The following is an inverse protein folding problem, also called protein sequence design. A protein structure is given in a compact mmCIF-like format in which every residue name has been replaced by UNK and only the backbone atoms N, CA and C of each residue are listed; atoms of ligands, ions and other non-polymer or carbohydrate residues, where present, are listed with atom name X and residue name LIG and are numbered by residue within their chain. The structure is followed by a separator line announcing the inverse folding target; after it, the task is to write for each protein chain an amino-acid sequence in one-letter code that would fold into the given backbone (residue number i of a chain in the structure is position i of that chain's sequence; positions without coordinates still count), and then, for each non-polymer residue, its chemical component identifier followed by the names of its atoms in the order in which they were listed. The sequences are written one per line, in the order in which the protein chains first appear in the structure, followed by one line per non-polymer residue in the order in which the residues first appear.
data_IF_127053580584
#
_entry.id   IF_127053580584
#
_cell.length_a   1.000
_cell.length_b   1.000
_cell.length_c   1.000
_cell.angle_alpha   90.00
_cell.angle_beta   90.00
_cell.angle_gamma   90.00
#
_symmetry.space_group_name_H-M   'P 1'
#
loop_
_entity.id
_entity.type
_entity.pdbx_description
1 polymer ?
#
# COMPACT_ATOMS: atom_id res chain seq x y z
N UNK A 1 3.94 -0.11 16.15
CA UNK A 1 2.90 -1.35 16.04
C UNK A 1 3.30 -2.20 14.35
N UNK A 2 2.53 -1.09 13.43
CA UNK A 2 2.71 -1.25 12.01
C UNK A 2 4.29 -1.74 11.58
N UNK A 3 5.50 -0.55 11.94
CA UNK A 3 6.66 -0.57 11.78
C UNK A 3 7.41 -2.34 11.96
N UNK A 4 7.14 -2.50 13.37
CA UNK A 4 7.83 -3.70 13.82
C UNK A 4 6.97 -5.08 13.53
N UNK A 5 6.26 -4.72 12.86
CA UNK A 5 5.10 -6.22 12.06
C UNK A 5 5.77 -5.81 10.60
N UNK A 6 6.05 -4.78 9.99
CA UNK A 6 6.62 -5.05 8.66
C UNK A 6 8.35 -5.47 8.54
N UNK A 7 9.28 -5.23 9.72
CA UNK A 7 10.25 -5.30 10.26
C UNK A 7 10.82 -6.97 10.48
N UNK A 8 9.68 -7.24 11.03
CA UNK A 8 9.22 -8.83 11.76
C UNK A 8 9.40 -9.73 10.05
N UNK A 9 8.51 -9.40 9.18
CA UNK A 9 8.36 -9.79 7.95
C UNK A 9 9.43 -10.01 7.14
N UNK A 10 10.17 -9.05 7.14
CA UNK A 10 11.86 -8.53 6.72
C UNK A 10 12.38 -9.97 7.02
N UNK A 11 12.83 -10.13 8.33
CA UNK A 11 13.47 -10.63 9.20
C UNK A 11 13.60 -12.06 9.16
N UNK A 12 12.12 -12.50 9.16
CA UNK A 12 11.63 -14.11 9.10
C UNK A 12 11.75 -14.70 7.78
N UNK A 13 11.98 -13.84 7.05
CA UNK A 13 11.79 -14.44 5.16
C UNK A 13 11.08 -15.23 5.01
N UNK A 14 9.82 -15.64 5.85
CA UNK A 14 9.12 -16.48 5.34
C UNK A 14 7.89 -15.99 4.26
N UNK A 15 8.07 -16.36 2.95
CA UNK A 15 7.77 -15.95 1.97
C UNK A 15 6.24 -16.59 1.97
N UNK A 16 5.76 -17.22 2.40
CA UNK A 16 4.69 -18.10 2.82
C UNK A 16 3.73 -17.08 3.79
N UNK A 17 3.82 -15.97 4.37
CA UNK A 17 3.53 -14.94 4.77
C UNK A 17 3.40 -13.89 4.02
N UNK A 18 3.74 -13.84 2.86
CA UNK A 18 3.65 -12.24 1.69
C UNK A 18 2.40 -12.67 1.23
N UNK A 19 1.10 -12.71 1.97
CA UNK A 19 -0.08 -12.56 1.50
C UNK A 19 -0.82 -11.34 1.71
N UNK A 20 -1.54 -10.85 0.88
CA UNK A 20 -2.56 -9.61 0.72
C UNK A 20 -2.81 -9.18 1.67
N UNK A 21 -3.57 -10.33 2.77
CA UNK A 21 -4.17 -10.34 3.89
C UNK A 21 -3.36 -9.51 4.94
N UNK A 22 -1.92 -10.12 4.86
CA UNK A 22 -0.97 -9.65 5.52
C UNK A 22 -0.47 -8.29 5.55
N UNK A 23 0.01 -8.33 4.19
CA UNK A 23 0.06 -6.84 3.97
C UNK A 23 -0.99 -5.84 4.15
N UNK A 24 -1.61 -5.87 3.82
CA UNK A 24 -3.33 -5.52 4.41
C UNK A 24 -3.50 -4.51 5.39
N UNK A 25 -3.22 -6.08 6.98
CA UNK A 25 -2.96 -5.51 8.66
C UNK A 25 -1.70 -4.72 8.67
N UNK A 26 -0.65 -5.13 7.95
CA UNK A 26 0.86 -4.05 8.55
C UNK A 26 0.13 -2.74 7.76
N UNK A 27 0.16 -2.62 6.62
CA UNK A 27 0.12 -1.13 5.97
C UNK A 27 -1.49 -0.48 7.00
N UNK A 28 -2.20 -0.90 7.10
CA UNK A 28 -3.35 -0.58 8.00
C UNK A 28 -2.99 0.25 9.45
N UNK A 29 -1.39 -0.47 9.34
CA UNK A 29 -1.31 0.11 11.38
C UNK A 29 0.18 1.10 11.18
N UNK A 30 0.76 0.22 9.78
CA UNK A 30 1.78 1.78 9.80
C UNK A 30 1.93 2.72 9.14
N UNK A 31 0.88 2.91 7.91
CA UNK A 31 0.05 4.17 6.96
C UNK A 31 -1.25 4.30 7.31
N UNK A 32 -1.95 3.97 6.87
CA UNK A 32 -3.49 4.72 6.99
C UNK A 32 -3.58 5.00 8.23
N UNK A 33 -3.19 4.00 9.10
CA UNK A 33 -3.71 5.00 10.70
C UNK A 33 -2.91 6.16 11.34
N UNK A 34 -1.51 6.23 10.98
CA UNK A 34 -0.67 7.50 10.97
C UNK A 34 -1.11 8.26 10.50
N UNK A 35 -0.76 7.98 9.16
CA UNK A 35 -0.84 9.06 8.11
C UNK A 35 -2.15 9.44 7.60
N UNK A 36 -3.48 8.81 7.30
CA UNK A 36 -4.40 9.32 7.33
C UNK A 36 -5.66 9.68 8.30
N UNK A 37 -5.93 8.69 9.51
CA UNK A 37 -6.93 8.26 10.20
C UNK A 37 -6.36 9.61 11.29
N UNK A 38 -5.43 9.15 12.01
CA UNK A 38 -4.99 10.41 13.24
C UNK A 38 -5.17 11.70 13.25
N UNK A 39 -4.56 11.97 11.76
CA UNK A 39 -4.96 13.15 11.58
C UNK A 39 -5.86 13.98 11.74
N UNK A 40 -6.93 13.09 10.85
CA UNK A 40 -8.56 13.89 10.76
C UNK A 40 -8.82 13.12 12.12
N UNK A 41 -8.68 12.39 13.31
CA UNK A 41 -9.38 12.22 14.54
C UNK A 41 -9.09 13.42 15.05
N UNK A 42 -7.52 13.79 15.15
CA UNK A 42 -7.15 14.94 15.93
C UNK A 42 -7.86 16.40 15.99
N UNK A 43 -8.15 16.54 14.56
CA UNK A 43 -8.62 17.70 13.87
C UNK A 43 -10.25 17.49 14.47
N UNK A 44 -10.73 16.51 14.09
CA UNK A 44 -12.08 16.32 14.63
C UNK A 44 -12.27 16.49 16.90
N UNK A 45 -11.67 15.67 17.01
CA UNK A 45 -11.72 16.06 19.06
C UNK A 45 -11.36 17.84 18.98
N UNK A 46 -10.43 18.42 18.37
CA UNK A 46 -9.80 19.75 19.15
C UNK A 46 -10.78 20.46 18.04
N UNK A 47 -12.06 20.34 17.29
CA UNK A 47 -12.90 21.13 16.70
C UNK A 47 -14.24 20.59 17.67
N UNK A 48 -14.55 19.59 18.57
CA UNK A 48 -15.18 19.10 19.09
C UNK A 48 -16.51 18.24 18.44
N UNK A 49 -15.85 17.68 17.59
CA UNK A 49 -16.89 17.14 16.86
C UNK A 49 -16.61 15.55 16.01
N UNK A 50 -15.96 15.34 17.04
CA UNK A 50 -15.33 13.42 17.16
C UNK A 50 -16.57 13.38 17.96
N UNK A 51 -17.00 11.75 17.33
CA UNK A 51 -17.84 10.87 17.45
C UNK A 51 -17.36 9.32 17.39
N UNK A 52 -18.60 8.51 17.99
CA UNK A 52 -17.97 6.91 17.38
C UNK A 52 -17.91 6.83 15.72
N UNK A 53 -19.32 7.43 15.36
CA UNK A 53 -19.75 7.22 14.04
C UNK A 53 -18.53 7.94 12.92
N UNK A 54 -18.41 9.01 13.96
CA UNK A 54 -17.36 9.81 12.72
C UNK A 54 -16.16 9.49 12.41
N UNK A 55 -15.55 8.21 13.86
CA UNK A 55 -14.29 7.89 13.97
C UNK A 55 -14.65 6.19 13.14
N UNK A 56 -15.68 5.56 13.30
CA UNK A 56 -15.50 4.44 12.47
C UNK A 56 -15.74 5.12 10.84
N UNK A 57 -16.85 5.89 10.33
CA UNK A 57 -15.94 6.04 9.29
C UNK A 57 -14.72 6.75 8.53
N UNK A 58 -14.48 7.46 9.42
CA UNK A 58 -12.84 7.44 9.10
C UNK A 58 -11.91 6.71 8.69
N UNK A 59 -12.17 5.68 10.09
CA UNK A 59 -11.38 3.92 9.51
C UNK A 59 -12.00 3.81 8.56
N UNK A 60 -13.10 3.24 7.69
CA UNK A 60 -13.55 2.64 7.02
C UNK A 60 -13.34 3.11 5.56
N UNK A 61 -13.22 4.40 5.74
CA UNK A 61 -12.61 5.13 4.35
C UNK A 61 -10.90 5.06 4.33
N UNK A 62 -10.62 5.60 5.19
CA UNK A 62 -9.20 5.90 5.29
C UNK A 62 -8.32 5.07 5.12
N UNK A 63 -8.64 3.54 5.35
CA UNK A 63 -7.82 2.50 5.63
C UNK A 63 -7.68 1.89 3.65
N UNK A 64 -8.60 2.07 3.12
CA UNK A 64 -8.09 1.80 1.88
C UNK A 64 -7.54 2.32 0.57
N UNK A 65 -7.77 3.94 1.07
CA UNK A 65 -7.06 4.67 0.45
C UNK A 65 -5.43 4.68 1.29
N UNK A 66 -5.08 4.56 2.67
CA UNK A 66 -3.69 4.33 2.96
C UNK A 66 -3.16 3.19 2.37
N UNK A 67 -4.13 2.03 2.73
CA UNK A 67 -3.53 1.09 1.68
C UNK A 67 -3.08 1.02 0.40
N UNK A 68 -3.89 1.73 -0.43
CA UNK A 68 -3.38 2.07 -1.76
C UNK A 68 -2.23 3.14 -2.01
N UNK A 69 -2.19 4.11 -0.95
CA UNK A 69 -1.03 4.71 -1.07
C UNK A 69 0.45 4.07 -0.95
N UNK A 70 0.73 2.89 0.46
CA UNK A 70 1.62 1.75 0.21
C UNK A 70 2.17 1.66 -0.85
N UNK A 71 0.78 1.13 -1.80
CA UNK A 71 1.11 0.41 -3.02
C UNK A 71 1.74 1.16 -3.81
N UNK A 72 1.33 2.40 -3.80
CA UNK A 72 1.82 3.30 -5.00
C UNK A 72 3.45 3.61 -4.64
N UNK A 73 3.40 3.59 -3.12
CA UNK A 73 4.96 3.79 -2.86
C UNK A 73 6.07 2.90 -3.14
N UNK A 74 5.27 1.64 -3.10
CA UNK A 74 6.10 0.20 -3.23
C UNK A 74 6.20 0.20 -4.81
N UNK A 75 5.61 0.67 -5.82
CA UNK A 75 5.51 1.18 -6.99
C UNK A 75 6.26 1.58 -7.64
N UNK A 76 6.64 2.94 -7.03
CA UNK A 76 7.63 4.24 -7.07
C UNK A 76 8.75 3.87 -6.67
N UNK A 77 8.79 2.82 -5.59
CA UNK A 77 10.22 2.98 -5.03
C UNK A 77 11.16 1.63 -6.24
N UNK A 78 10.07 0.61 -6.93
CA UNK A 78 10.40 -0.09 -8.06
C UNK A 78 10.81 0.85 -9.40
N UNK A 79 9.51 1.49 -9.92
CA UNK A 79 9.44 1.34 -11.50
C UNK A 79 9.98 2.73 -11.89
N UNK A 80 10.34 3.95 -10.73
CA UNK A 80 10.94 5.95 -10.73
C UNK A 80 10.82 5.86 -12.52
N UNK A 81 9.72 6.58 -13.05
CA UNK A 81 9.43 6.66 -14.60
C UNK A 81 9.97 8.05 -14.81
N UNK A 82 10.51 8.67 -13.68
CA UNK A 82 11.82 9.70 -13.78
C UNK A 82 13.19 9.62 -13.67
N UNK A 83 14.13 8.73 -13.50
CA UNK A 83 15.34 8.84 -14.12
C UNK A 83 15.80 9.50 -12.68
N UNK A 84 15.27 10.04 -11.62
CA UNK A 84 15.75 10.05 -10.37
C UNK A 84 15.87 8.68 -9.75
N UNK A 85 17.43 8.10 -9.29
CA UNK A 85 17.85 7.34 -8.63
C UNK A 85 17.48 7.41 -7.07
N UNK A 86 15.90 7.17 -6.46
CA UNK A 86 16.04 6.20 -5.12
C UNK A 86 16.39 5.08 -5.64
N UNK A 87 17.18 4.84 -4.96
CA UNK A 87 17.73 2.99 -4.82
C UNK A 87 17.07 2.62 -4.01
N UNK A 88 16.04 2.16 -4.08
CA UNK A 88 14.94 1.01 -3.75
C UNK A 88 16.17 -0.26 -3.03
N UNK A 89 15.82 -0.37 -2.15
CA UNK A 89 16.53 -1.71 -1.38
C UNK A 89 15.72 -2.36 -1.00
N UNK A 90 14.23 -2.79 -1.32
CA UNK A 90 12.93 -3.94 -0.84
C UNK A 90 12.82 -5.42 -1.31
N UNK A 91 13.78 -5.23 -2.77
CA UNK A 91 14.09 -6.99 -3.13
C UNK A 91 15.16 -6.85 -1.84
N UNK A 92 16.33 -6.18 -1.92
CA UNK A 92 17.71 -6.73 -1.05
C UNK A 92 17.15 -6.84 0.33
N UNK A 93 16.37 -6.11 0.94
CA UNK A 93 15.62 -6.31 2.34
C UNK A 93 14.81 -7.31 2.61
N UNK A 94 14.43 -7.88 1.31
CA UNK A 94 13.10 -8.69 1.34
C UNK A 94 11.68 -8.68 2.20
N UNK A 95 11.76 -6.70 1.75
CA UNK A 95 10.33 -6.49 2.07
C UNK A 95 9.09 -6.95 1.37
N UNK A 96 8.12 -6.85 2.59
CA UNK A 96 6.61 -7.90 2.12
C UNK A 96 6.20 -6.33 1.45
N UNK A 97 6.20 -6.17 0.04
CA UNK A 97 5.42 -5.10 -0.62
C UNK A 97 4.70 -5.58 -1.69
N UNK A 98 3.71 -4.73 -1.72
CA UNK A 98 2.95 -5.39 -2.60
C UNK A 98 3.64 -6.04 -3.75
N UNK A 99 4.31 -5.61 -4.90
CA UNK A 99 5.22 -5.97 -5.62
C UNK A 99 5.67 -7.44 -5.32
N UNK A 100 5.90 -7.86 -4.21
CA UNK A 100 6.71 -9.14 -3.90
C UNK A 100 5.40 -10.31 -3.47
N UNK A 101 4.17 -9.69 -3.09
CA UNK A 101 2.98 -10.64 -2.54
C UNK A 101 2.49 -10.78 -4.13
N UNK A 102 2.13 -10.10 -4.87
CA UNK A 102 1.59 -10.40 -6.53
C UNK A 102 2.00 -11.04 -7.05
N UNK A 103 4.10 -10.94 -6.86
CA UNK A 103 4.39 -11.89 -7.81
C UNK A 103 4.26 -13.03 -7.32
N UNK A 104 4.10 -13.28 -5.80
CA UNK A 104 4.03 -15.00 -5.41
C UNK A 104 2.88 -15.10 -5.56
N UNK A 105 2.01 -14.49 -5.42
CA UNK A 105 0.34 -14.64 -5.77
C UNK A 105 0.16 -15.39 -7.65
N UNK A 106 0.65 -14.39 -8.26
CA UNK A 106 0.39 -15.12 -9.70
C UNK A 106 1.71 -16.03 -10.14
N UNK A 107 2.83 -16.17 -9.94
CA UNK A 107 3.77 -16.74 -10.09
C UNK A 107 3.63 -17.93 -10.16
N UNK A 108 3.97 -19.24 -11.47
CA UNK A 108 3.89 -21.05 -11.51
C UNK A 108 5.11 -21.25 -10.14
N UNK A 109 5.11 -22.69 -9.90
CA UNK A 109 6.37 -22.99 -9.13
C UNK A 109 7.39 -22.75 -9.80
N UNK A 110 8.39 -22.99 -10.96
CA UNK A 110 9.01 -22.42 -11.00
C UNK A 110 9.82 -20.70 -10.67
N UNK A 111 8.61 -19.94 -11.30
CA UNK A 111 8.70 -18.40 -10.87
C UNK A 111 8.88 -18.63 -9.39
N UNK A 112 8.39 -18.62 -8.67
CA UNK A 112 7.87 -18.87 -7.21
C UNK A 112 9.11 -19.66 -6.30
N UNK A 113 10.09 -20.45 -7.50
CA UNK A 113 11.16 -21.13 -6.89
C UNK A 113 12.77 -19.95 -6.97
N UNK A 114 12.46 -19.31 -8.28
CA UNK A 114 12.78 -18.42 -8.23
C UNK A 114 13.33 -16.85 -7.84
N UNK A 115 11.73 -16.83 -7.36
CA UNK A 115 11.24 -15.64 -5.99
C UNK A 115 12.01 -16.36 -4.73
N UNK A 116 11.87 -17.53 -4.36
CA UNK A 116 12.69 -17.83 -3.16
C UNK A 116 13.95 -17.94 -3.10
N UNK A 117 14.80 -18.23 -3.83
CA UNK A 117 16.21 -18.24 -4.09
C UNK A 117 17.32 -16.78 -4.08
N UNK A 118 16.21 -15.55 -4.99
CA UNK A 118 16.60 -14.53 -5.33
C UNK A 118 16.09 -13.45 -4.53
N UNK A 119 14.99 -13.34 -4.20
CA UNK A 119 14.49 -12.37 -3.16
C UNK A 119 15.12 -12.23 -2.18
N UNK A 120 15.15 -11.03 -0.97
CA UNK A 120 16.19 -10.70 0.32
C UNK A 120 17.57 -10.90 -0.19
N UNK A 121 18.54 -10.77 -1.47
CA UNK A 121 19.57 -11.08 -1.49
C UNK A 121 20.14 -9.44 -2.05
N UNK A 122 21.69 -9.35 -1.64
CA UNK A 122 22.23 -7.99 -2.16
C UNK A 122 22.98 -8.32 -3.29
N UNK A 123 22.96 -9.53 -3.68
CA UNK A 123 23.67 -10.16 -5.25
C UNK A 123 22.76 -9.04 -6.36
N UNK A 124 23.68 -8.09 -7.26
CA UNK A 124 23.05 -7.62 -7.91
C UNK A 124 21.73 -8.74 -9.20
N UNK A 125 22.54 -9.93 -9.54
CA UNK A 125 22.26 -10.81 -10.42
C UNK A 125 20.72 -11.56 -10.02
N UNK A 126 20.51 -11.60 -8.39
CA UNK A 126 19.38 -11.93 -7.89
C UNK A 126 18.32 -11.28 -8.03
N UNK A 127 18.52 -9.48 -7.56
CA UNK A 127 18.05 -8.72 -7.84
C UNK A 127 17.41 -8.54 -9.21
N UNK A 128 18.11 -8.78 -10.11
CA UNK A 128 17.64 -8.11 -11.84
C UNK A 128 16.84 -9.78 -12.13
N UNK A 129 17.37 -10.76 -11.80
CA UNK A 129 16.12 -11.91 -12.08
C UNK A 129 14.74 -12.10 -11.06
N UNK A 130 14.39 -10.88 -10.12
CA UNK A 130 13.47 -10.47 -9.49
C UNK A 130 12.87 -9.25 -10.32
N UNK A 131 13.41 -8.75 -10.87
CA UNK A 131 12.99 -7.51 -11.64
C UNK A 131 12.55 -8.14 -12.82
N UNK A 132 13.18 -9.19 -13.79
CA UNK A 132 12.19 -10.00 -15.22
C UNK A 132 11.18 -10.27 -14.20
N UNK A 133 11.06 -11.07 -13.58
CA UNK A 133 9.74 -11.53 -12.93
C UNK A 133 9.20 -11.04 -12.90
N UNK A 134 8.53 -9.51 -12.21
CA UNK A 134 7.99 -8.82 -12.45
C UNK A 134 7.49 -8.37 -13.80
N UNK A 135 8.61 -7.87 -14.47
CA UNK A 135 7.51 -7.58 -15.71
C UNK A 135 7.46 -9.07 -16.30
N UNK A 136 7.49 -9.51 -16.17
CA UNK A 136 6.92 -11.28 -17.12
C UNK A 136 5.69 -11.12 -16.45
N UNK A 137 5.53 -11.12 -15.26
CA UNK A 137 4.17 -11.21 -14.46
C UNK A 137 3.41 -9.73 -15.09
N UNK A 138 3.54 -8.62 -15.78
CA UNK A 138 2.90 -8.01 -15.87
C UNK A 138 2.48 -6.68 -15.09
N UNK A 139 3.36 -6.55 -13.36
CA UNK A 139 2.76 -6.16 -12.46
C UNK A 139 2.39 -4.55 -12.44
N UNK A 140 3.28 -4.06 -13.67
CA UNK A 140 2.87 -2.41 -13.88
C UNK A 140 1.40 -2.10 -14.46
N UNK A 141 0.55 -3.16 -15.09
CA UNK A 141 0.06 -3.47 -15.82
C UNK A 141 -1.51 -3.41 -14.89
N UNK A 142 -1.21 -4.62 -14.27
CA UNK A 142 -1.91 -5.12 -12.62
C UNK A 142 -1.98 -3.68 -11.80
N UNK A 143 -1.09 -3.20 -11.54
CA UNK A 143 -1.13 -1.89 -10.74
C UNK A 143 -1.99 -0.65 -11.14
N UNK A 144 -2.52 -0.69 -12.60
CA UNK A 144 -2.76 0.12 -12.84
C UNK A 144 -4.38 -0.37 -12.99
N UNK A 145 -4.89 -1.48 -12.89
CA UNK A 145 -5.98 -2.14 -12.69
C UNK A 145 -6.67 -1.79 -10.98
N UNK A 146 -5.54 -2.11 -10.00
CA UNK A 146 -5.62 -2.16 -8.52
C UNK A 146 -6.05 -1.00 -8.57
N UNK A 147 -5.31 0.43 -8.94
CA UNK A 147 -5.57 2.07 -8.78
C UNK A 147 -6.72 2.10 -8.86
N UNK A 148 -7.38 1.97 -10.50
CA UNK A 148 -8.51 2.69 -10.76
C UNK A 148 -9.56 1.43 -9.85
N UNK A 149 -9.21 0.32 -9.43
CA UNK A 149 -10.28 -0.43 -8.50
C UNK A 149 -10.48 0.17 -7.40
N UNK A 150 -9.64 0.36 -6.50
CA UNK A 150 -9.26 1.13 -5.39
C UNK A 150 -10.01 2.10 -5.40
N UNK A 151 -9.94 3.32 -6.59
CA UNK A 151 -10.70 4.67 -6.84
C UNK A 151 -11.89 4.33 -6.89
N UNK A 152 -12.22 3.38 -7.50
CA UNK A 152 -13.95 2.76 -7.84
C UNK A 152 -14.79 2.94 -6.00
N UNK A 153 -13.78 2.21 -5.51
CA UNK A 153 -14.43 1.63 -4.21
C UNK A 153 -14.53 2.92 -3.29
N UNK A 154 -13.59 3.89 -3.07
CA UNK A 154 -13.61 5.07 -2.29
C UNK A 154 -14.35 5.80 -2.47
N UNK A 155 -14.87 6.16 -4.26
CA UNK A 155 -15.83 6.61 -4.54
C UNK A 155 -16.88 6.32 -4.57
N UNK A 156 -17.27 5.63 -4.02
CA UNK A 156 -18.33 4.57 -3.77
C UNK A 156 -18.69 5.19 -2.38
N UNK A 157 -17.56 4.58 -1.59
CA UNK A 157 -18.19 4.81 -0.14
C UNK A 157 -18.09 6.21 0.40
N UNK A 158 -18.01 7.13 -0.58
CA UNK A 158 -17.52 8.81 0.09
C UNK A 158 -18.81 9.08 -0.51
N UNK A 159 -19.73 8.54 -1.76
CA UNK A 159 -20.57 8.46 -2.14
C UNK A 159 -22.34 8.51 -1.61
N UNK A 160 -21.98 6.98 -0.71
CA UNK A 160 -22.52 6.36 0.22
C UNK A 160 -22.91 6.99 1.70
N UNK A 161 -22.09 8.12 1.74
CA UNK A 161 -22.03 8.95 3.09
C UNK A 161 -23.59 9.65 3.60
N UNK A 162 -23.79 9.28 4.85
CA UNK A 162 -25.37 9.76 5.49
C UNK A 162 -25.30 11.08 5.05
N UNK A 163 -26.49 11.57 5.12
CA UNK A 163 -26.00 13.28 4.58
C UNK A 163 -26.19 13.93 6.18
N UNK A 164 -25.20 15.10 6.37
CA UNK A 164 -24.54 15.67 7.67
C UNK A 164 -23.43 14.82 8.17
N UNK A 165 -23.10 13.94 7.80
CA UNK A 165 -21.48 12.92 8.35
C UNK A 165 -20.36 13.69 8.37
N UNK A 166 -20.08 13.46 9.23
CA UNK A 166 -18.80 14.64 9.68
C UNK A 166 -17.11 13.28 10.08
N UNK A 167 -16.31 13.30 8.71
CA UNK A 167 -16.43 14.78 7.69
C UNK A 167 -17.18 14.29 6.21
N UNK A 168 -17.40 15.05 5.64
CA UNK A 168 -18.34 14.95 4.75
C UNK A 168 -17.81 14.72 3.54
N UNK A 169 -18.40 14.52 2.57
CA UNK A 169 -18.05 14.15 1.21
C UNK A 169 -17.00 14.99 0.44
N UNK A 170 -17.39 16.32 0.63
CA UNK A 170 -16.34 17.60 0.46
C UNK A 170 -14.97 17.13 0.87
N UNK A 171 -14.82 16.74 1.28
CA UNK A 171 -13.55 16.60 2.74
C UNK A 171 -13.08 15.57 2.26
N UNK A 172 -13.54 14.42 1.86
CA UNK A 172 -12.93 13.26 1.23
C UNK A 172 -12.52 13.46 0.42
N UNK A 173 -13.06 13.99 -0.78
CA UNK A 173 -12.48 14.21 -2.63
C UNK A 173 -11.40 15.29 -2.28
N UNK A 174 -11.59 16.36 -1.77
CA UNK A 174 -10.41 17.71 -1.40
C UNK A 174 -9.18 16.57 -0.62
N UNK A 175 -9.35 15.74 0.38
CA UNK A 175 -8.21 14.63 0.85
C UNK A 175 -7.65 14.13 -0.27
N UNK A 176 -8.62 13.43 -1.39
CA UNK A 176 -8.27 12.39 -2.16
C UNK A 176 -7.54 13.77 -3.70
N UNK A 177 -7.68 14.76 -3.88
CA UNK A 177 -6.91 15.61 -4.10
C UNK A 177 -5.84 15.88 -4.01
N UNK A 178 -5.62 16.58 -2.68
CA UNK A 178 -4.40 16.39 -2.48
C UNK A 178 -3.09 15.63 -2.33
N UNK A 179 -4.10 14.30 -2.14
CA UNK A 179 -3.22 12.98 -2.31
C UNK A 179 -2.90 12.65 -3.68
N UNK A 180 -3.67 12.73 -4.67
CA UNK A 180 -2.92 12.87 -6.30
C UNK A 180 -1.48 14.00 -6.20
N UNK A 181 -2.20 14.91 -5.84
CA UNK A 181 -1.49 15.94 -6.04
C UNK A 181 0.02 16.16 -5.86
N UNK A 182 0.57 14.92 -4.38
CA UNK A 182 2.06 15.28 -3.68
C UNK A 182 2.27 13.50 -4.23
N UNK A 183 1.66 13.40 -5.64
CA UNK A 183 2.84 12.59 -6.34
C UNK A 183 4.08 12.79 -6.84
N UNK A 184 4.75 12.32 -6.26
CA UNK A 184 6.37 12.28 -6.43
C UNK A 184 6.89 11.03 -7.34
#
# INVERSE_FOLDING_TARGET
MGQHMDLSLERDRNFDNFIMKCYCEVNEMKMAFPVLEMPIIVALILSNKATKESMQQIHNICVDIGILFQIQNDITDFYNWEGLIKSSTDIQKGKCSWLAVKALELSNEDQRRIFKECYGSWDPTHVHKIRELYEELKLPQIFVQEKEARYKIFFKKINELPPGCVPDVNFYQKLFKLIEKFEI
#
